data_IF_121522525870
#
_entry.id   IF_121522525870
#
_cell.length_a   1.000
_cell.length_b   1.000
_cell.length_c   1.000
_cell.angle_alpha   90.00
_cell.angle_beta   90.00
_cell.angle_gamma   90.00
#
_symmetry.space_group_name_H-M   'P 1'
#
loop_
_entity.id
_entity.type
_entity.pdbx_description
1 polymer ?
#
# COMPACT_ATOMS: atom_id res chain seq x y z
N UNK A 1 -2.34 -17.03 11.36
CA UNK A 1 -1.02 -16.19 11.49
C UNK A 1 -0.58 -16.53 9.91
N UNK A 2 -0.04 -15.30 9.46
CA UNK A 2 0.11 -15.30 8.12
C UNK A 2 0.78 -15.55 7.21
N UNK A 3 1.11 -16.56 6.05
CA UNK A 3 2.58 -17.35 5.48
C UNK A 3 1.78 -16.44 4.58
N UNK A 4 3.36 -16.13 3.72
CA UNK A 4 3.70 -15.15 2.22
C UNK A 4 3.41 -13.72 2.25
N UNK A 5 3.93 -12.83 3.59
CA UNK A 5 4.48 -11.50 3.56
C UNK A 5 5.72 -11.36 2.61
N UNK A 6 5.64 -10.00 1.85
CA UNK A 6 7.36 -9.70 1.11
C UNK A 6 8.28 -9.78 2.55
N UNK A 7 9.65 -9.36 2.31
CA UNK A 7 10.68 -8.74 2.79
C UNK A 7 11.27 -9.64 4.34
N UNK A 8 10.86 -11.12 4.00
CA UNK A 8 11.49 -12.26 4.97
C UNK A 8 12.95 -12.24 4.45
N UNK A 9 13.49 -11.38 4.38
CA UNK A 9 15.25 -11.06 3.70
C UNK A 9 16.08 -11.70 5.91
N UNK A 10 15.22 -11.60 6.50
CA UNK A 10 15.85 -11.52 7.63
C UNK A 10 16.26 -13.33 8.03
N UNK A 11 15.36 -14.16 7.10
CA UNK A 11 15.84 -15.97 6.69
C UNK A 11 16.74 -16.24 6.54
N UNK A 12 17.30 -15.60 5.55
CA UNK A 12 18.38 -15.30 5.11
C UNK A 12 20.07 -14.84 5.49
N UNK A 13 20.90 -15.70 5.06
CA UNK A 13 22.67 -14.93 5.62
C UNK A 13 22.89 -13.81 4.86
N UNK A 14 22.84 -13.85 3.25
CA UNK A 14 23.14 -12.80 2.50
C UNK A 14 22.30 -12.38 1.65
N UNK A 15 21.26 -11.38 1.75
CA UNK A 15 20.43 -10.73 1.07
C UNK A 15 21.46 -9.66 0.02
N UNK A 16 21.45 -9.88 -1.50
CA UNK A 16 22.32 -8.87 -2.26
C UNK A 16 21.20 -8.15 -2.89
N UNK A 17 20.05 -8.12 -3.44
CA UNK A 17 19.04 -7.85 -4.30
C UNK A 17 17.83 -8.04 -3.57
N UNK A 18 17.09 -7.40 -3.00
CA UNK A 18 15.85 -7.59 -2.39
C UNK A 18 14.53 -7.21 -3.45
N UNK A 19 13.86 -8.11 -4.44
CA UNK A 19 12.20 -7.66 -5.19
C UNK A 19 11.16 -8.04 -4.41
N UNK A 20 11.40 -8.41 -2.70
CA UNK A 20 10.12 -8.99 -2.49
C UNK A 20 9.54 -8.00 -2.08
N UNK A 21 9.83 -6.67 -1.57
CA UNK A 21 8.98 -5.71 -0.89
C UNK A 21 8.80 -4.84 -1.58
N UNK A 22 8.83 -4.26 -2.91
CA UNK A 22 8.72 -3.11 -3.63
C UNK A 22 8.71 -1.75 -3.29
N UNK A 23 9.86 -2.05 -2.61
CA UNK A 23 10.52 -0.77 -2.22
C UNK A 23 11.20 0.11 -2.82
N UNK A 24 10.90 1.27 -2.93
CA UNK A 24 11.92 1.95 -3.91
C UNK A 24 13.64 2.33 -3.40
N UNK A 25 14.61 1.53 -3.33
CA UNK A 25 15.46 1.61 -2.48
C UNK A 25 16.93 2.35 -3.12
N UNK A 26 16.92 3.09 -4.50
CA UNK A 26 17.66 4.13 -5.17
C UNK A 26 17.74 5.45 -3.92
N UNK A 27 16.67 5.26 -2.88
CA UNK A 27 17.00 6.71 -1.89
C UNK A 27 18.18 6.89 -1.19
N UNK A 28 18.72 8.28 -1.24
CA UNK A 28 19.70 8.73 0.17
C UNK A 28 19.09 9.32 1.33
N UNK A 29 19.28 8.59 2.12
CA UNK A 29 19.04 9.36 3.88
C UNK A 29 19.55 9.39 4.22
N UNK A 30 20.95 9.78 3.35
CA UNK A 30 21.58 10.64 4.72
C UNK A 30 21.20 11.48 5.55
N UNK A 31 21.06 12.60 4.83
CA UNK A 31 19.69 13.93 5.91
C UNK A 31 18.51 13.48 6.79
N UNK A 32 17.34 12.10 5.76
CA UNK A 32 17.07 11.95 7.01
C UNK A 32 17.44 11.50 8.36
N UNK A 33 18.86 10.78 8.21
CA UNK A 33 19.47 9.72 9.20
C UNK A 33 19.95 10.98 10.22
N UNK A 34 20.47 12.19 9.89
CA UNK A 34 20.99 13.45 10.47
C UNK A 34 20.00 14.63 10.98
N UNK A 35 18.66 14.29 10.65
CA UNK A 35 17.33 14.64 11.25
C UNK A 35 17.19 14.08 12.26
N UNK A 36 16.72 12.70 12.29
CA UNK A 36 16.25 12.04 13.61
C UNK A 36 17.16 11.53 14.22
N UNK A 37 18.79 11.70 14.11
CA UNK A 37 19.64 12.13 14.96
C UNK A 37 19.57 13.34 15.88
N UNK A 38 19.26 14.39 15.36
CA UNK A 38 19.27 15.51 16.25
C UNK A 38 17.82 15.36 16.77
N UNK A 39 16.34 15.00 16.40
CA UNK A 39 15.07 14.77 17.45
C UNK A 39 15.46 13.39 18.08
N UNK A 40 16.57 12.68 18.66
CA UNK A 40 16.34 10.98 19.02
C UNK A 40 16.20 11.61 20.71
N UNK A 41 16.31 12.76 21.33
CA UNK A 41 15.62 13.49 22.59
C UNK A 41 14.36 13.09 22.40
N UNK A 42 13.44 13.51 21.58
CA UNK A 42 12.27 13.52 21.60
C UNK A 42 11.32 12.25 22.01
N UNK A 43 12.49 10.78 22.33
CA UNK A 43 11.62 10.08 22.54
C UNK A 43 11.49 9.75 23.84
N UNK A 44 11.72 10.53 24.85
CA UNK A 44 11.86 10.60 26.10
C UNK A 44 10.40 11.01 26.79
N UNK A 45 9.67 11.95 25.54
CA UNK A 45 8.35 12.18 26.16
C UNK A 45 7.26 11.37 24.96
N UNK A 46 6.09 11.04 25.56
CA UNK A 46 4.86 11.01 24.69
C UNK A 46 4.86 11.64 23.32
N UNK A 47 4.36 11.10 22.10
CA UNK A 47 4.11 11.75 20.99
C UNK A 47 2.69 12.34 21.25
N UNK A 48 2.46 13.01 19.92
CA UNK A 48 1.19 13.37 20.08
C UNK A 48 0.12 12.38 20.15
N UNK A 49 -0.84 12.63 20.92
CA UNK A 49 -1.93 11.43 20.85
C UNK A 49 -2.39 11.17 19.19
N UNK A 50 -3.11 11.88 18.30
CA UNK A 50 -2.90 11.86 17.04
C UNK A 50 -1.96 12.65 16.72
N UNK A 51 -1.58 12.82 15.45
CA UNK A 51 0.15 12.97 15.02
C UNK A 51 -0.53 14.31 14.23
N UNK A 52 -1.18 15.63 14.76
CA UNK A 52 -1.90 16.78 14.23
C UNK A 52 -0.69 17.02 13.50
N UNK A 53 0.15 17.37 13.93
CA UNK A 53 1.13 18.17 13.30
C UNK A 53 1.33 17.55 11.67
N UNK A 54 1.64 16.28 11.58
CA UNK A 54 1.53 15.78 10.38
C UNK A 54 0.53 15.91 9.34
N UNK A 55 -0.52 15.71 9.83
CA UNK A 55 -2.22 15.77 9.54
C UNK A 55 -1.85 17.08 8.97
N UNK A 56 -1.83 18.22 9.47
CA UNK A 56 -1.84 19.25 8.79
C UNK A 56 -1.27 19.47 7.97
N UNK A 57 0.43 19.35 7.64
CA UNK A 57 1.18 19.09 6.65
C UNK A 57 0.62 18.47 5.19
N UNK A 58 0.28 17.35 5.21
CA UNK A 58 -0.52 16.52 4.71
C UNK A 58 -1.80 17.05 4.09
N UNK A 59 -2.64 17.59 4.95
CA UNK A 59 -3.89 18.09 4.36
C UNK A 59 -3.25 19.70 3.39
N UNK A 60 -2.54 20.32 3.95
CA UNK A 60 -1.80 21.65 3.45
C UNK A 60 -1.48 20.93 1.57
N UNK A 61 -0.73 20.24 1.88
CA UNK A 61 -0.25 19.13 0.50
C UNK A 61 -1.28 18.75 -0.26
N UNK A 62 -2.06 18.23 0.16
CA UNK A 62 -3.20 17.45 -0.98
C UNK A 62 -4.30 18.08 -1.22
N UNK A 63 -4.63 19.57 -0.64
CA UNK A 63 -5.43 20.96 -0.44
C UNK A 63 -6.77 20.36 -0.03
N UNK A 64 -6.47 19.25 1.22
CA UNK A 64 -7.64 18.89 2.09
C UNK A 64 -7.80 19.57 3.47
N UNK A 65 -8.92 19.33 4.47
CA UNK A 65 -8.87 19.57 5.41
C UNK A 65 -8.19 18.89 6.28
N UNK A 66 -7.40 19.11 8.07
CA UNK A 66 -6.96 18.11 8.63
C UNK A 66 -8.29 17.33 8.84
N UNK A 67 -9.53 17.31 9.18
CA UNK A 67 -10.23 16.25 9.56
C UNK A 67 -10.47 15.35 8.26
N UNK A 68 -9.89 15.43 6.83
CA UNK A 68 -10.05 14.86 5.66
C UNK A 68 -8.54 13.81 5.35
N UNK A 69 -7.87 13.48 6.39
CA UNK A 69 -6.75 13.16 6.83
C UNK A 69 -6.35 12.46 8.30
N UNK A 70 -6.17 11.23 8.20
CA UNK A 70 -5.73 10.19 9.39
C UNK A 70 -4.27 9.80 9.44
N UNK A 71 -3.49 10.27 9.60
CA UNK A 71 -1.58 9.20 10.12
C UNK A 71 -1.96 7.95 10.68
N UNK A 72 -1.37 7.06 9.63
CA UNK A 72 -1.55 5.74 10.77
C UNK A 72 -0.21 4.93 11.24
N UNK A 73 -0.04 4.54 11.88
CA UNK A 73 1.26 3.14 11.94
C UNK A 73 1.53 2.50 10.68
N UNK A 74 1.81 2.98 9.32
CA UNK A 74 1.67 2.37 8.29
C UNK A 74 0.57 2.04 7.63
N UNK A 75 0.21 1.54 6.09
CA UNK A 75 -0.90 1.44 5.77
C UNK A 75 -1.46 0.26 6.18
N UNK A 76 -1.04 -0.66 7.30
CA UNK A 76 -1.45 -1.64 7.72
C UNK A 76 -1.84 -1.61 8.65
N UNK A 77 -2.25 -1.09 9.50
CA UNK A 77 -2.71 -0.39 10.83
C UNK A 77 -4.43 0.46 10.05
N UNK A 78 -4.28 1.24 9.20
CA UNK A 78 -4.65 1.61 8.47
C UNK A 78 -6.29 0.89 7.88
N UNK A 79 -5.63 -0.54 7.38
CA UNK A 79 -6.49 -1.47 6.56
C UNK A 79 -7.31 -2.48 7.91
N UNK A 80 -6.62 -2.42 8.81
CA UNK A 80 -7.28 -3.29 9.99
C UNK A 80 -8.20 -1.62 10.86
N UNK A 81 -7.81 -0.39 10.82
CA UNK A 81 -8.62 0.36 11.65
C UNK A 81 -9.96 0.54 10.79
N UNK A 82 -9.86 0.40 9.76
CA UNK A 82 -11.26 0.29 8.41
C UNK A 82 -11.94 -1.12 8.80
N UNK A 83 -11.27 -1.74 8.76
CA UNK A 83 -12.47 -3.36 9.09
C UNK A 83 -12.92 -2.85 10.57
N UNK A 84 -12.00 -2.69 11.77
CA UNK A 84 -12.83 -2.38 12.72
C UNK A 84 -14.03 -1.62 12.61
N UNK A 85 -13.92 -0.50 12.09
CA UNK A 85 -15.18 0.65 12.07
C UNK A 85 -15.87 0.17 11.42
N UNK A 86 -15.90 -0.75 10.43
CA UNK A 86 -17.09 -1.34 9.76
C UNK A 86 -17.19 -2.60 10.20
N UNK A 87 -17.01 -3.32 11.41
CA UNK A 87 -17.13 -4.39 11.59
C UNK A 87 -18.34 -5.44 11.63
N UNK A 88 -18.46 -6.61 11.01
CA UNK A 88 -19.68 -7.49 11.06
C UNK A 88 -20.26 -6.62 9.84
N UNK A 89 -19.60 -6.43 8.60
CA UNK A 89 -20.06 -6.40 7.64
C UNK A 89 -19.81 -7.25 6.61
N UNK A 90 -20.83 -7.33 4.84
CA UNK A 90 -19.99 -7.99 3.82
C UNK A 90 -19.09 -6.99 3.29
N UNK A 91 -17.75 -7.65 3.21
CA UNK A 91 -16.62 -7.27 2.53
C UNK A 91 -16.68 -7.94 0.88
N UNK A 92 -16.41 -7.10 -0.19
CA UNK A 92 -16.26 -7.59 -1.23
C UNK A 92 -14.79 -7.30 -1.71
N UNK A 93 -13.87 -7.97 -1.93
CA UNK A 93 -12.60 -7.99 -2.19
C UNK A 93 -12.17 -8.19 -3.38
N UNK A 94 -11.72 -7.24 -4.38
CA UNK A 94 -11.34 -7.58 -5.82
C UNK A 94 -10.23 -8.01 -5.84
N UNK A 95 -10.12 -9.39 -6.65
CA UNK A 95 -8.97 -10.86 -6.36
C UNK A 95 -8.41 -10.62 -7.86
N UNK A 96 -7.11 -11.25 -7.99
CA UNK A 96 -6.11 -11.05 -6.83
C UNK A 96 -5.78 -10.38 -6.26
N UNK A 97 -5.23 -10.12 -4.53
CA UNK A 97 -4.92 -8.52 -4.53
C UNK A 97 -4.02 -9.15 -3.28
N UNK A 98 -3.90 -7.99 -2.00
CA UNK A 98 -3.27 -7.82 -1.10
C UNK A 98 -4.00 -9.02 0.04
N UNK A 99 -3.43 -9.91 0.65
CA UNK A 99 -4.07 -10.57 1.90
C UNK A 99 -4.72 -9.90 2.84
N UNK A 100 -3.91 -8.57 3.27
CA UNK A 100 -4.41 -8.28 4.67
C UNK A 100 -5.70 -7.76 4.62
N UNK A 101 -6.43 -7.21 3.50
CA UNK A 101 -7.61 -6.85 3.38
C UNK A 101 -8.70 -7.96 3.74
N UNK A 102 -8.55 -9.36 3.40
CA UNK A 102 -8.75 -10.33 3.69
C UNK A 102 -8.84 -10.99 5.14
N UNK A 103 -7.80 -10.68 5.83
CA UNK A 103 -7.54 -11.12 7.01
C UNK A 103 -7.82 -10.79 8.02
N UNK A 104 -7.88 -8.79 7.83
CA UNK A 104 -8.18 -7.76 9.11
C UNK A 104 -9.92 -7.78 8.34
N UNK A 105 -10.31 -8.13 7.79
CA UNK A 105 -12.37 -7.88 7.26
C UNK A 105 -12.35 -9.76 8.30
N UNK A 106 -11.83 -10.37 8.30
CA UNK A 106 -11.89 -11.80 8.70
C UNK A 106 -11.37 -11.56 10.46
N UNK A 107 -10.63 -10.94 10.36
CA UNK A 107 -10.42 -10.73 12.06
C UNK A 107 -11.67 -10.06 13.24
N UNK A 108 -12.49 -8.87 12.30
CA UNK A 108 -13.09 -8.14 12.54
C UNK A 108 -14.54 -8.55 12.26
N UNK A 109 -14.77 -9.80 11.66
CA UNK A 109 -16.26 -10.55 11.96
C UNK A 109 -16.77 -10.13 10.50
N UNK A 110 -16.22 -9.73 9.51
CA UNK A 110 -16.88 -9.49 8.26
C UNK A 110 -16.72 -11.08 7.23
N UNK A 111 -18.16 -11.06 6.78
CA UNK A 111 -17.90 -11.86 6.03
C UNK A 111 -17.83 -11.25 4.55
N UNK A 112 -16.36 -12.29 4.19
CA UNK A 112 -15.42 -12.17 3.06
C UNK A 112 -15.79 -12.86 1.61
N UNK A 113 -16.18 -11.48 0.81
CA UNK A 113 -16.59 -12.30 -0.58
C UNK A 113 -15.61 -11.92 -1.72
N UNK A 114 -14.94 -12.93 -2.32
CA UNK A 114 -14.58 -12.59 -3.45
C UNK A 114 -14.75 -11.99 -4.09
N UNK A 115 -14.59 -11.06 -5.21
CA UNK A 115 -14.52 -10.62 -6.37
C UNK A 115 -13.23 -10.51 -7.99
N UNK A 116 -13.74 -10.66 -9.11
CA UNK A 116 -13.07 -10.43 -9.87
C UNK A 116 -13.51 -9.75 -10.96
N UNK A 117 -14.48 -9.02 -10.79
CA UNK A 117 -15.32 -8.02 -11.75
C UNK A 117 -15.91 -6.78 -10.67
N UNK A 118 -15.30 -5.67 -11.23
CA UNK A 118 -16.33 -4.75 -10.15
C UNK A 118 -18.12 -4.27 -11.28
N UNK A 119 -18.05 -4.76 -12.16
CA UNK A 119 -19.51 -4.65 -12.85
C UNK A 119 -20.53 -5.80 -12.15
N UNK A 120 -19.83 -6.76 -11.36
CA UNK A 120 -20.75 -7.47 -10.55
C UNK A 120 -20.42 -7.75 -9.09
N UNK A 121 -21.14 -6.43 -8.39
CA UNK A 121 -20.77 -6.49 -6.86
C UNK A 121 -21.97 -7.31 -6.64
N UNK A 122 -21.21 -7.72 -4.92
CA UNK A 122 -22.49 -8.71 -4.47
C UNK A 122 -23.75 -7.99 -4.09
N UNK A 123 -24.97 -8.36 -3.89
CA UNK A 123 -26.11 -7.64 -4.16
C UNK A 123 -25.88 -7.35 -2.40
N UNK A 124 -25.72 -7.26 -1.55
CA UNK A 124 -25.37 -7.13 -0.11
C UNK A 124 -24.23 -6.78 0.61
N UNK A 125 -23.11 -6.43 -0.38
CA UNK A 125 -21.89 -5.68 -0.23
C UNK A 125 -22.38 -4.47 0.02
N UNK A 126 -21.48 -4.26 1.48
CA UNK A 126 -21.40 -2.55 2.11
C UNK A 126 -19.53 -2.42 1.72
N UNK A 127 -18.60 -3.12 1.75
CA UNK A 127 -17.45 -2.21 1.30
C UNK A 127 -16.90 -2.87 0.48
N UNK A 128 -16.48 -2.49 -0.56
CA UNK A 128 -15.34 -2.56 -1.88
C UNK A 128 -14.41 -2.45 -1.52
N UNK A 129 -13.66 -3.88 -1.78
CA UNK A 129 -11.96 -3.46 -1.19
C UNK A 129 -10.86 -3.68 -2.97
N UNK A 130 -10.15 -2.49 -2.95
CA UNK A 130 -9.48 -2.97 -4.17
C UNK A 130 -8.07 -2.12 -3.99
N UNK A 131 -7.02 -2.49 -4.25
CA UNK A 131 -5.93 -1.98 -4.36
C UNK A 131 -5.29 -1.27 -5.64
N UNK A 132 -5.07 -0.11 -5.79
CA UNK A 132 -4.81 0.45 -7.50
C UNK A 132 -3.56 1.58 -7.24
N UNK A 133 -2.79 1.40 -7.81
CA UNK A 133 -2.12 0.20 -8.42
C UNK A 133 -2.09 -0.89 -7.69
N UNK A 134 -2.51 -2.27 -8.22
CA UNK A 134 -2.94 -3.14 -7.92
C UNK A 134 -1.20 -4.08 -7.52
N UNK A 135 -1.26 -4.63 -5.88
CA UNK A 135 -0.28 -5.72 -5.66
C UNK A 135 -1.29 -7.17 -5.52
N UNK A 136 -0.70 -8.06 -6.47
CA UNK A 136 0.35 -8.52 -7.21
C UNK A 136 0.72 -7.84 -8.44
N UNK A 137 -0.42 -7.69 -8.94
CA UNK A 137 -0.13 -7.67 -10.98
C UNK A 137 0.25 -6.34 -11.18
N UNK A 138 0.34 -4.98 -10.68
CA UNK A 138 0.57 -3.83 -11.03
C UNK A 138 -0.54 -3.42 -12.14
N UNK A 139 -1.54 -3.67 -12.19
CA UNK A 139 -2.58 -3.05 -12.81
C UNK A 139 -3.06 -1.85 -12.01
N UNK A 140 -3.32 -1.03 -13.18
CA UNK A 140 -4.25 0.15 -12.67
C UNK A 140 -5.37 0.21 -13.18
N UNK A 141 -6.22 0.24 -12.81
CA UNK A 141 -7.76 0.53 -13.44
C UNK A 141 -7.58 1.86 -13.77
N UNK A 142 -8.26 2.40 -15.01
CA UNK A 142 -8.60 3.39 -15.18
C UNK A 142 -10.09 4.48 -13.94
N UNK A 143 -9.17 5.56 -13.85
CA UNK A 143 -9.90 6.55 -12.91
C UNK A 143 -11.83 6.96 -13.20
N UNK A 144 -11.78 7.19 -14.70
CA UNK A 144 -13.13 7.12 -14.96
C UNK A 144 -14.04 5.93 -15.27
N UNK A 145 -13.76 4.53 -14.61
CA UNK A 145 -14.16 3.82 -14.68
C UNK A 145 -14.55 3.50 -13.07
N UNK A 146 -13.49 3.69 -12.06
CA UNK A 146 -13.97 3.30 -11.08
C UNK A 146 -15.08 4.44 -10.22
N UNK A 147 -14.50 5.88 -10.91
CA UNK A 147 -15.43 7.05 -10.85
C UNK A 147 -17.37 6.33 -11.06
N UNK A 148 -16.85 5.84 -11.91
CA UNK A 148 -18.18 5.56 -12.33
C UNK A 148 -18.83 4.68 -11.78
N UNK A 149 -18.13 3.56 -11.19
CA UNK A 149 -18.61 2.51 -10.19
C UNK A 149 -19.17 3.05 -9.08
N UNK A 150 -18.46 4.32 -8.50
CA UNK A 150 -18.05 4.79 -6.94
C UNK A 150 -19.71 5.22 -7.35
N UNK A 151 -20.15 6.17 -8.56
CA UNK A 151 -21.09 6.93 -8.38
C UNK A 151 -22.64 6.17 -8.24
N UNK A 152 -22.37 4.76 -9.25
CA UNK A 152 -23.63 3.98 -9.47
C UNK A 152 -23.30 3.26 -8.22
N UNK A 153 -23.26 3.45 -7.36
CA UNK A 153 -22.89 2.26 -5.98
C UNK A 153 -23.44 3.18 -4.67
N UNK A 154 -23.67 4.52 -4.06
CA UNK A 154 -23.66 5.55 -3.55
C UNK A 154 -23.46 4.82 -2.38
N UNK A 155 -24.32 3.98 -1.94
CA UNK A 155 -24.93 2.97 -0.44
C UNK A 155 -23.56 2.30 -0.27
N UNK A 156 -22.88 1.99 -1.54
CA UNK A 156 -21.31 1.16 -0.67
C UNK A 156 -20.23 1.59 -0.35
N UNK A 157 -19.55 1.58 0.16
CA UNK A 157 -18.04 2.15 0.96
C UNK A 157 -16.76 1.88 -0.16
N UNK A 158 -16.18 2.27 -0.34
CA UNK A 158 -15.01 2.31 -1.44
C UNK A 158 -13.87 2.02 -0.81
N UNK A 159 -12.71 0.88 -0.20
CA UNK A 159 -11.57 1.23 0.14
C UNK A 159 -10.48 0.83 -1.12
N UNK A 160 -9.64 2.33 -1.26
CA UNK A 160 -8.90 1.78 -2.57
C UNK A 160 -7.52 2.28 -1.84
N UNK A 161 -6.70 1.10 -1.88
CA UNK A 161 -5.23 1.29 -1.54
C UNK A 161 -4.20 1.72 -2.59
N UNK A 162 -3.57 2.59 -2.06
CA UNK A 162 -2.42 3.55 -3.01
C UNK A 162 -1.75 3.66 -2.87
N UNK A 163 -0.86 2.38 -1.80
CA UNK A 163 0.32 2.50 -1.94
C UNK A 163 1.46 2.12 -2.57
N UNK A 164 1.04 2.13 -3.69
CA UNK A 164 1.78 2.17 -4.76
C UNK A 164 1.49 3.70 -6.00
N UNK A 165 0.93 4.43 -5.71
CA UNK A 165 0.27 5.53 -6.47
C UNK A 165 1.35 6.12 -6.82
N UNK A 166 2.77 6.59 -6.53
CA UNK A 166 3.86 6.82 -7.14
C UNK A 166 4.47 5.86 -8.00
N UNK A 167 4.22 4.96 -8.57
CA UNK A 167 5.24 4.04 -9.39
C UNK A 167 4.19 3.68 -10.55
N UNK A 168 3.58 4.29 -10.83
CA UNK A 168 2.34 4.39 -12.30
C UNK A 168 2.72 5.88 -12.93
N UNK A 169 2.71 5.93 -13.74
CA UNK A 169 2.20 7.38 -14.72
C UNK A 169 0.94 7.31 -15.49
N UNK A 170 -0.32 6.51 -15.15
CA UNK A 170 -1.41 6.63 -15.11
C UNK A 170 -2.15 7.08 -13.96
N UNK A 171 -3.48 8.06 -14.70
CA UNK A 171 -4.20 9.15 -13.95
C UNK A 171 -5.04 8.27 -12.80
N UNK A 172 -4.40 8.53 -11.82
CA UNK A 172 -5.30 7.83 -10.17
C UNK A 172 -6.59 8.75 -9.65
N UNK A 173 -7.68 8.25 -8.79
CA UNK A 173 -8.40 9.46 -8.29
C UNK A 173 -7.38 9.92 -7.22
N UNK A 174 -7.43 11.37 -7.23
CA UNK A 174 -6.81 12.30 -5.80
C UNK A 174 -6.94 12.55 -4.72
N UNK A 175 -6.59 12.57 -3.62
CA UNK A 175 -7.25 12.60 -2.34
C UNK A 175 -7.88 13.41 -1.83
N UNK A 176 -7.82 14.90 -2.87
CA UNK A 176 -8.81 15.61 -2.89
C UNK A 176 -10.28 15.29 -3.67
N UNK A 177 -9.72 14.47 -4.71
CA UNK A 177 -11.10 14.09 -5.61
C UNK A 177 -12.01 12.87 -4.83
N UNK A 178 -10.94 12.33 -4.02
CA UNK A 178 -11.73 11.81 -3.37
C UNK A 178 -12.72 11.91 -2.01
N UNK A 179 -11.81 12.87 -1.47
CA UNK A 179 -12.94 13.68 -0.21
C UNK A 179 -14.13 14.27 -0.71
N UNK A 180 -14.18 14.11 -1.92
CA UNK A 180 -15.84 15.03 -2.94
C UNK A 180 -16.57 13.48 -2.76
N UNK A 181 -16.46 12.77 -2.70
CA UNK A 181 -17.12 11.55 -2.51
C UNK A 181 -17.29 10.85 -0.92
N UNK A 182 -18.70 10.96 -0.53
CA UNK A 182 -19.17 10.52 0.65
C UNK A 182 -19.10 9.29 1.12
N UNK A 183 -18.68 8.22 0.29
CA UNK A 183 -18.09 7.00 0.26
C UNK A 183 -17.06 6.46 -0.38
N UNK A 184 -16.09 7.46 -0.33
CA UNK A 184 -14.55 6.64 -0.95
C UNK A 184 -13.73 6.83 0.42
N UNK A 185 -12.61 5.96 0.61
CA UNK A 185 -12.16 5.85 1.49
C UNK A 185 -10.48 5.57 0.47
N UNK A 186 -9.25 6.75 0.69
CA UNK A 186 -7.93 5.97 0.45
C UNK A 186 -7.14 5.64 0.86
N UNK A 187 -6.22 4.74 0.86
CA UNK A 187 -5.32 4.14 1.75
C UNK A 187 -3.86 4.73 1.22
N UNK A 188 -2.86 5.33 2.11
CA UNK A 188 -1.42 5.77 1.64
C UNK A 188 -0.17 5.31 2.54
N UNK A 189 0.53 4.84 1.63
CA UNK A 189 1.83 4.68 2.38
C UNK A 189 2.97 5.24 1.84
N UNK A 190 3.39 5.45 2.90
CA UNK A 190 5.06 6.42 2.98
C UNK A 190 6.23 5.19 2.98
N UNK A 191 5.80 4.17 3.13
CA UNK A 191 6.95 3.20 3.35
C UNK A 191 7.21 2.91 1.76
N UNK A 192 6.79 3.41 0.84
CA UNK A 192 7.36 2.33 -0.89
C UNK A 192 8.10 3.36 -1.51
N UNK A 193 7.58 4.78 -1.37
CA UNK A 193 8.36 5.69 -2.04
C UNK A 193 9.66 6.46 -1.50
N UNK A 194 9.24 6.41 -0.07
CA UNK A 194 10.55 7.30 0.65
C UNK A 194 11.54 5.87 1.06
N UNK A 195 11.11 4.61 0.64
CA UNK A 195 12.14 3.08 1.55
C UNK A 195 12.52 3.49 2.95
N UNK A 196 11.14 3.63 3.88
CA UNK A 196 10.95 3.55 4.87
C UNK A 196 10.63 2.68 5.76
N UNK A 197 10.40 1.47 5.29
CA UNK A 197 9.57 0.11 5.84
C UNK A 197 9.97 -0.07 7.45
N UNK A 198 10.61 0.62 7.79
CA UNK A 198 10.76 0.19 9.70
C UNK A 198 10.21 1.03 10.06
N UNK A 199 10.30 2.72 9.93
CA UNK A 199 9.05 3.87 10.47
C UNK A 199 7.42 3.52 10.89
N UNK A 200 7.09 2.75 9.52
CA UNK A 200 5.70 2.32 10.04
C UNK A 200 5.15 3.62 10.16
N UNK A 201 5.04 4.18 8.38
CA UNK A 201 4.21 5.50 8.04
C UNK A 201 2.90 5.15 6.96
N UNK A 202 2.02 5.85 7.57
CA UNK A 202 1.23 5.69 5.69
C UNK A 202 -0.29 6.75 6.26
N UNK A 203 -1.14 6.79 5.85
CA UNK A 203 -2.13 7.71 6.02
C UNK A 203 -3.34 7.29 5.09
N UNK A 204 -4.70 7.57 5.78
CA UNK A 204 -6.02 7.56 5.27
C UNK A 204 -6.67 9.00 4.64
N UNK A 205 -7.15 9.07 3.74
CA UNK A 205 -8.25 10.24 3.56
C UNK A 205 -9.11 9.78 2.98
N UNK A 206 -10.12 10.49 3.12
CA UNK A 206 -11.89 10.71 2.57
C UNK A 206 -12.38 11.67 3.10
N UNK A 207 -13.55 11.98 3.53
CA UNK A 207 -14.48 12.91 3.54
C UNK A 207 -14.55 12.85 5.06
N UNK A 208 -14.71 14.19 5.72
CA UNK A 208 -15.11 14.51 7.27
C UNK A 208 -15.51 13.05 8.10
N UNK A 209 -16.62 12.94 7.37
CA UNK A 209 -17.89 12.17 8.08
C UNK A 209 -16.73 10.98 8.39
N UNK A 210 -16.58 10.18 7.23
CA UNK A 210 -15.83 8.62 6.97
C UNK A 210 -14.78 8.71 8.08
N UNK A 211 -13.92 9.76 8.07
CA UNK A 211 -12.96 9.65 9.19
C UNK A 211 -13.07 9.64 10.46
N UNK A 212 -14.31 10.93 10.43
CA UNK A 212 -14.90 10.86 12.06
C UNK A 212 -15.02 9.37 12.50
N UNK A 213 -15.74 8.42 11.53
CA UNK A 213 -15.77 7.22 12.20
C UNK A 213 -14.61 6.32 12.68
N UNK A 214 -14.18 6.89 11.63
CA UNK A 214 -12.72 5.82 11.92
C UNK A 214 -11.94 6.29 12.91
N UNK A 215 -11.32 7.18 12.69
CA UNK A 215 -10.85 8.25 14.11
C UNK A 215 -11.30 7.60 15.35
N UNK A 216 -12.84 7.40 15.59
CA UNK A 216 -13.50 6.44 17.44
C UNK A 216 -13.07 5.35 17.50
N UNK A 217 -12.43 5.03 16.68
CA UNK A 217 -11.64 3.72 16.36
C UNK A 217 -10.37 3.47 17.08
N UNK A 218 -9.92 4.83 16.71
CA UNK A 218 -7.93 4.68 16.73
C UNK A 218 -7.62 4.76 18.36
N UNK A 219 -6.80 4.12 18.59
CA UNK A 219 -5.62 3.74 19.69
C UNK A 219 -4.91 5.04 19.71
N UNK A 220 -4.89 5.89 20.89
CA UNK A 220 -4.00 7.35 21.12
C UNK A 220 -2.34 6.79 21.00
N UNK A 221 -1.71 7.61 20.17
CA UNK A 221 -0.19 7.49 20.77
C UNK A 221 0.15 5.97 19.49
N UNK A 222 -0.51 5.73 18.73
CA UNK A 222 -0.46 4.79 17.71
C UNK A 222 0.75 4.82 16.69
N UNK A 223 1.33 6.08 16.38
CA UNK A 223 2.27 7.01 15.52
C UNK A 223 3.35 7.36 16.59
N UNK A 224 4.70 6.46 16.61
CA UNK A 224 5.72 6.84 17.57
C UNK A 224 6.50 8.31 16.85
N UNK A 225 7.13 8.45 17.53
CA UNK A 225 7.17 10.44 17.20
C UNK A 225 8.55 10.55 16.25
N UNK A 226 9.60 9.51 16.28
CA UNK A 226 10.60 8.99 15.21
C UNK A 226 9.80 9.27 13.77
N UNK A 227 8.99 8.87 13.77
CA UNK A 227 8.20 8.27 12.42
C UNK A 227 7.38 9.93 12.14
N UNK A 228 7.10 10.35 13.43
CA UNK A 228 6.36 11.47 12.96
C UNK A 228 7.66 12.38 12.49
N UNK A 229 8.84 13.09 12.91
CA UNK A 229 9.56 13.44 12.72
C UNK A 229 10.31 12.79 11.05
N UNK A 230 10.02 11.80 10.83
CA UNK A 230 10.58 11.18 9.52
C UNK A 230 9.56 12.02 8.77
N UNK A 231 8.46 11.52 8.96
CA UNK A 231 7.47 12.35 7.89
C UNK A 231 7.23 14.16 7.68
N UNK A 232 7.52 14.52 8.46
CA UNK A 232 8.08 15.92 8.25
C UNK A 232 8.89 16.69 7.52
N UNK A 233 10.54 15.67 7.88
CA UNK A 233 11.40 15.60 6.77
C UNK A 233 11.08 15.22 5.55
N UNK A 234 10.22 14.31 5.54
CA UNK A 234 10.24 13.37 3.64
C UNK A 234 9.34 14.40 2.90
N UNK A 235 8.31 15.06 3.72
CA UNK A 235 7.25 15.51 2.82
C UNK A 235 8.19 17.04 2.92
N UNK A 236 9.13 17.70 3.61
CA UNK A 236 9.71 18.82 2.97
C UNK A 236 10.50 18.87 2.06
N UNK A 237 10.84 17.62 1.97
CA UNK A 237 12.59 17.45 0.49
C UNK A 237 12.25 17.12 -0.78
N UNK A 238 12.58 17.28 -1.54
CA UNK A 238 12.44 17.48 -3.04
C UNK A 238 13.22 16.32 -3.15
N UNK A 239 14.26 15.51 -2.49
CA UNK A 239 14.91 14.99 -3.02
C UNK A 239 14.40 13.30 -3.33
N UNK A 240 13.68 13.20 -2.69
CA UNK A 240 12.48 11.77 -2.69
C UNK A 240 11.40 12.14 -3.81
N UNK A 241 12.04 12.62 -5.32
CA UNK A 241 11.22 12.33 -6.07
C UNK A 241 11.33 11.10 -7.07
N UNK A 242 10.66 10.23 -7.59
CA UNK A 242 10.87 9.34 -8.35
C UNK A 242 11.12 9.37 -9.92
N UNK A 243 11.93 9.14 -10.56
CA UNK A 243 11.98 9.15 -11.77
C UNK A 243 11.02 7.93 -12.56
N UNK A 244 9.74 8.07 -12.16
CA UNK A 244 9.18 7.45 -12.33
C UNK A 244 9.57 6.28 -14.21
N UNK A 245 9.65 7.11 -14.92
CA UNK A 245 10.08 7.24 -16.71
C UNK A 245 11.48 6.15 -16.74
N UNK A 246 12.24 6.20 -15.89
CA UNK A 246 13.46 5.58 -15.76
C UNK A 246 13.08 4.34 -15.30
N UNK A 247 12.42 3.93 -13.65
CA UNK A 247 11.79 3.53 -13.51
C UNK A 247 11.19 1.87 -14.20
N UNK A 248 10.08 2.46 -14.74
CA UNK A 248 9.19 1.78 -15.84
C UNK A 248 10.14 0.98 -17.07
N UNK A 249 10.98 1.82 -17.84
CA UNK A 249 11.97 1.50 -18.59
C UNK A 249 13.17 0.31 -18.35
N UNK A 250 13.49 0.53 -17.01
CA UNK A 250 14.46 -0.57 -16.47
C UNK A 250 13.06 -2.14 -16.22
N UNK A 251 12.20 -2.11 -16.00
CA UNK A 251 11.06 -2.73 -15.64
C UNK A 251 10.89 -3.65 -16.81
N UNK A 252 10.68 -2.77 -17.93
CA UNK A 252 10.38 -3.17 -19.52
C UNK A 252 11.78 -4.18 -20.14
N UNK A 253 12.97 -3.21 -19.43
CA UNK A 253 14.21 -4.54 -19.87
C UNK A 253 14.11 -5.56 -19.14
N UNK A 254 13.87 -6.10 -17.82
CA UNK A 254 13.96 -6.90 -16.92
C UNK A 254 12.52 -7.55 -17.72
N UNK A 255 11.89 -7.56 -17.90
CA UNK A 255 10.73 -8.23 -18.84
C UNK A 255 11.11 -9.31 -20.25
N UNK A 256 11.93 -7.94 -21.13
CA UNK A 256 12.41 -8.95 -21.65
C UNK A 256 13.23 -9.75 -21.86
N UNK A 257 14.22 -9.70 -20.79
CA UNK A 257 15.07 -10.75 -20.54
C UNK A 257 14.62 -11.69 -20.31
N UNK A 258 13.73 -11.60 -19.24
CA UNK A 258 12.93 -12.71 -18.50
C UNK A 258 11.98 -13.54 -19.54
N UNK A 259 11.49 -12.40 -20.31
CA UNK A 259 11.07 -13.37 -21.65
C UNK A 259 11.81 -14.64 -22.42
N UNK A 260 13.11 -14.17 -22.85
CA UNK A 260 14.13 -14.38 -23.63
C UNK A 260 14.55 -15.68 -23.21
N UNK A 261 14.22 -16.03 -21.72
CA UNK A 261 15.20 -17.68 -21.04
C UNK A 261 13.65 -18.78 -21.46
N UNK A 262 12.17 -18.02 -21.11
CA UNK A 262 11.43 -18.65 -21.72
C UNK A 262 10.83 -19.61 -20.41
N UNK A 263 9.58 -20.40 -20.30
CA UNK A 263 9.20 -21.68 -19.03
C UNK A 263 8.82 -20.56 -18.38
N UNK A 264 8.08 -18.76 -18.79
CA UNK A 264 7.17 -18.66 -17.39
C UNK A 264 6.23 -17.51 -18.62
N UNK A 265 5.24 -16.75 -17.91
CA UNK A 265 4.32 -16.15 -18.55
C UNK A 265 4.63 -14.72 -17.37
N UNK A 266 4.38 -13.53 -18.19
CA UNK A 266 4.93 -12.08 -17.19
C UNK A 266 3.08 -11.54 -17.58
N UNK A 267 2.70 -11.15 -16.27
CA UNK A 267 1.47 -10.37 -16.71
C UNK A 267 1.68 -9.08 -16.97
N UNK A 268 1.16 -8.36 -17.60
CA UNK A 268 1.02 -6.61 -17.99
C UNK A 268 0.49 -6.02 -16.78
N UNK A 269 1.88 -5.08 -16.51
CA UNK A 269 1.97 -4.08 -15.32
C UNK A 269 2.39 -2.52 -15.84
N UNK A 270 1.19 -1.96 -14.91
CA UNK A 270 1.66 -0.41 -14.93
C UNK A 270 2.67 0.08 -14.27
N UNK A 271 3.09 -0.71 -13.03
CA UNK A 271 4.30 -0.26 -12.23
C UNK A 271 5.33 -0.67 -11.91
N UNK A 272 6.53 -0.47 -11.39
CA UNK A 272 7.57 -0.89 -11.55
C UNK A 272 8.22 -2.92 -11.48
N UNK A 273 7.49 -3.26 -10.38
CA UNK A 273 6.70 -4.59 -10.53
C UNK A 273 6.07 -5.23 -10.93
N UNK A 274 5.98 -6.61 -11.36
CA UNK A 274 5.43 -7.22 -12.13
C UNK A 274 4.99 -8.76 -11.59
N UNK A 275 3.92 -9.44 -11.86
CA UNK A 275 3.28 -10.97 -11.58
C UNK A 275 4.04 -11.83 -12.83
N UNK A 276 4.56 -13.07 -12.39
CA UNK A 276 5.46 -13.93 -13.26
C UNK A 276 4.63 -15.19 -12.85
N UNK A 277 4.44 -16.01 -13.40
CA UNK A 277 3.74 -17.39 -13.30
C UNK A 277 4.68 -18.26 -14.20
N UNK A 278 5.03 -19.23 -13.29
CA UNK A 278 6.01 -20.17 -13.71
C UNK A 278 5.03 -21.29 -14.67
N UNK A 279 5.11 -21.94 -15.58
CA UNK A 279 4.74 -22.50 -16.52
C UNK A 279 5.21 -24.25 -15.89
N UNK A 280 6.33 -24.33 -15.11
CA UNK A 280 6.76 -25.48 -14.30
C UNK A 280 7.68 -25.01 -13.50
N UNK A 281 7.74 -25.93 -12.40
CA UNK A 281 8.19 -26.03 -11.25
C UNK A 281 7.37 -25.16 -9.85
N UNK A 282 7.43 -24.68 -8.79
CA UNK A 282 7.18 -24.25 -7.65
C UNK A 282 7.92 -22.66 -7.74
N UNK A 283 7.30 -21.76 -7.20
CA UNK A 283 7.61 -20.64 -7.26
C UNK A 283 8.40 -20.56 -5.83
N UNK A 284 8.34 -20.90 -4.51
CA UNK A 284 8.73 -21.14 -3.41
C UNK A 284 10.27 -21.97 -3.61
N UNK A 285 9.82 -22.84 -4.62
CA UNK A 285 11.64 -23.54 -4.88
C UNK A 285 12.41 -22.48 -5.59
N UNK A 286 11.85 -21.86 -6.69
CA UNK A 286 12.81 -20.82 -7.10
C UNK A 286 13.41 -19.76 -6.28
N UNK A 287 12.49 -19.14 -5.46
CA UNK A 287 12.55 -18.29 -4.06
C UNK A 287 14.02 -18.99 -3.36
N UNK A 288 13.63 -20.11 -2.89
CA UNK A 288 14.71 -20.41 -2.45
C UNK A 288 15.74 -20.32 -2.87
N UNK A 289 16.06 -21.28 -3.93
CA UNK A 289 17.78 -21.64 -4.90
C UNK A 289 18.10 -19.75 -5.33
N UNK A 290 17.03 -19.00 -5.63
CA UNK A 290 18.01 -17.84 -5.65
C UNK A 290 18.06 -16.89 -4.38
N UNK A 291 17.92 -16.72 -3.22
CA UNK A 291 18.32 -16.45 -2.11
C UNK A 291 19.14 -17.15 -1.59
N UNK A 292 19.53 -18.57 -1.67
CA UNK A 292 20.15 -19.26 -0.95
C UNK A 292 22.16 -19.35 -1.89
N UNK A 293 21.93 -19.39 -3.15
CA UNK A 293 22.86 -19.59 -4.25
C UNK A 293 23.40 -18.01 -5.01
N UNK A 294 22.26 -17.33 -4.88
CA UNK A 294 22.23 -15.99 -5.55
C UNK A 294 22.30 -14.72 -4.25
N UNK A 295 22.04 -15.37 -3.48
CA UNK A 295 21.59 -13.50 -2.71
C UNK A 295 20.37 -12.83 -3.42
N UNK A 296 19.01 -13.07 -4.15
CA UNK A 296 18.57 -12.64 -5.06
C UNK A 296 16.84 -13.07 -4.06
N UNK A 297 16.28 -12.17 -3.42
CA UNK A 297 15.01 -12.08 -2.67
C UNK A 297 13.84 -12.14 -3.45
N UNK A 298 13.12 -12.63 -3.90
CA UNK A 298 11.74 -12.29 -4.88
C UNK A 298 10.95 -12.55 -3.64
N UNK A 299 9.31 -12.57 -3.68
CA UNK A 299 8.34 -12.64 -3.67
C UNK A 299 7.53 -14.06 -3.94
N UNK A 300 7.01 -14.91 -3.57
CA UNK A 300 6.32 -16.22 -3.78
C UNK A 300 5.19 -16.37 -3.19
N UNK A 301 4.13 -16.23 -4.56
CA UNK A 301 2.74 -16.02 -3.90
C UNK A 301 2.36 -17.53 -4.29
N UNK A 302 1.62 -18.05 -3.09
CA UNK A 302 1.25 -19.51 -3.23
C UNK A 302 -0.42 -19.46 -3.41
N UNK A 303 -0.96 -18.48 -3.35
CA UNK A 303 -2.68 -18.68 -3.11
C UNK A 303 -3.12 -17.86 -4.54
N UNK A 304 -2.60 -17.10 -5.12
CA UNK A 304 -3.08 -17.11 -6.62
C UNK A 304 -3.89 -17.80 -7.57
N UNK A 305 -3.41 -19.24 -7.38
CA UNK A 305 -3.67 -20.21 -8.49
C UNK A 305 -4.99 -20.86 -7.87
N UNK A 306 -5.68 -20.90 -6.25
CA UNK A 306 -6.78 -21.84 -6.28
C UNK A 306 -7.99 -21.01 -6.25
#
# INVERSE_FOLDING_TARGET
MIEGHGDDAYKYKAIKINFSSNVYNHVDHSGLHQHLFQQMESIRTYPEPEPYSLEKVLAERFHLSSEEVCVTNGATEAIYLIAQTFRNQISAILMPTFSEYADACRLHGHKVVPIYNLNRLPDRGRLIWLCNPNNPTGEVREKEVLTACIKQNPQRIFIMDQSYEFFTQKALLTAKEAAEFPNVILLHSMTKRFAVPGLRLGYITACKELLHEIRTQRMPWSVNQLAIEAGHYLLSSSQYDIDISLLLREKERLVQSLLSIGGMEIWPSDTHYMLVQLRMGKAAALKEYLATEHGILILSLIHISE
#
